data_IF_932921289580
#
_entry.id   IF_932921289580
#
_cell.length_a   1.000
_cell.length_b   1.000
_cell.length_c   1.000
_cell.angle_alpha   90.00
_cell.angle_beta   90.00
_cell.angle_gamma   90.00
#
_symmetry.space_group_name_H-M   'P 1'
#
loop_
_entity.id
_entity.type
_entity.pdbx_description
1 polymer ?
#
# COMPACT_ATOMS: atom_id res chain seq x y z
N UNK A 1 34.01 -19.31 -14.77
CA UNK A 1 32.84 -19.58 -13.71
C UNK A 1 30.97 -19.31 -14.70
N UNK A 2 30.43 -19.95 -14.50
CA UNK A 2 28.80 -20.11 -14.78
C UNK A 2 28.11 -19.23 -14.69
N UNK A 3 28.10 -18.28 -15.43
CA UNK A 3 27.05 -17.55 -15.19
C UNK A 3 25.84 -18.10 -15.83
N UNK A 4 24.67 -17.82 -15.84
CA UNK A 4 23.68 -18.10 -16.58
C UNK A 4 22.34 -17.41 -16.62
N UNK A 5 21.32 -16.97 -17.35
CA UNK A 5 20.13 -16.29 -17.49
C UNK A 5 19.21 -16.70 -18.17
N UNK A 6 18.41 -16.65 -17.59
CA UNK A 6 16.85 -16.62 -18.21
C UNK A 6 15.90 -15.70 -18.14
N UNK A 7 15.08 -15.17 -18.94
CA UNK A 7 14.31 -14.52 -18.71
C UNK A 7 12.79 -15.16 -19.30
N UNK A 8 11.72 -15.41 -18.47
CA UNK A 8 10.74 -15.88 -18.73
C UNK A 8 9.80 -15.41 -20.10
N UNK A 9 9.76 -15.81 -20.80
CA UNK A 9 9.11 -15.96 -22.24
C UNK A 9 7.37 -15.96 -22.17
N UNK A 10 7.11 -16.24 -21.20
CA UNK A 10 5.26 -16.15 -21.41
C UNK A 10 5.22 -15.34 -19.68
N UNK A 11 4.02 -14.86 -19.67
CA UNK A 11 3.13 -14.57 -18.34
C UNK A 11 3.48 -15.73 -17.53
N UNK A 12 3.19 -15.94 -16.14
CA UNK A 12 3.35 -16.66 -15.29
C UNK A 12 1.44 -16.99 -15.31
N UNK A 13 1.15 -18.03 -15.42
CA UNK A 13 -0.39 -18.17 -15.16
C UNK A 13 0.08 -20.13 -14.55
N UNK A 14 -1.40 -20.04 -13.79
CA UNK A 14 -1.80 -20.94 -12.99
C UNK A 14 -2.82 -21.83 -13.60
N UNK A 15 -3.37 -21.55 -14.85
CA UNK A 15 -4.59 -21.98 -15.16
C UNK A 15 -5.37 -20.72 -16.17
N UNK A 16 -6.74 -21.64 -16.67
CA UNK A 16 -7.33 -20.40 -17.31
C UNK A 16 -8.67 -20.14 -16.16
N UNK A 17 -8.63 -18.87 -16.36
CA UNK A 17 -10.00 -18.19 -15.17
C UNK A 17 -9.55 -18.43 -13.35
N UNK A 18 -7.66 -18.35 -13.27
CA UNK A 18 -7.19 -18.28 -12.48
C UNK A 18 -6.67 -17.08 -12.51
N UNK A 19 -6.47 -16.32 -11.36
CA UNK A 19 -5.43 -15.25 -11.15
C UNK A 19 -3.78 -15.66 -11.03
N UNK A 20 -2.65 -15.07 -11.63
CA UNK A 20 -1.75 -15.31 -11.85
C UNK A 20 -0.95 -15.39 -10.10
N UNK A 21 -1.64 -14.56 -8.94
CA UNK A 21 -1.19 -14.20 -7.96
C UNK A 21 -0.78 -15.89 -7.08
N UNK A 22 0.50 -15.90 -6.30
CA UNK A 22 0.57 -16.82 -5.31
C UNK A 22 2.29 -17.16 -5.58
N UNK A 23 2.09 -18.48 -4.71
CA UNK A 23 3.49 -18.98 -5.14
C UNK A 23 4.35 -20.04 -6.27
N UNK A 24 5.20 -19.53 -6.67
CA UNK A 24 6.06 -20.13 -7.83
C UNK A 24 7.14 -20.80 -7.51
N UNK A 25 7.38 -21.80 -7.80
CA UNK A 25 8.95 -22.42 -8.09
C UNK A 25 9.37 -22.68 -8.96
N UNK A 26 10.98 -22.11 -9.31
CA UNK A 26 11.53 -22.44 -9.87
C UNK A 26 12.53 -23.09 -9.41
N UNK A 27 12.70 -24.03 -10.55
CA UNK A 27 13.55 -25.30 -10.43
C UNK A 27 14.61 -25.32 -11.45
N UNK A 28 16.14 -25.43 -10.55
CA UNK A 28 17.20 -25.52 -11.72
C UNK A 28 17.78 -26.99 -11.45
N UNK A 29 18.29 -27.07 -12.63
CA UNK A 29 18.69 -28.48 -13.02
C UNK A 29 19.90 -28.75 -13.58
N UNK A 30 21.25 -29.17 -12.93
CA UNK A 30 22.29 -28.89 -13.35
C UNK A 30 22.96 -30.25 -13.85
N UNK A 31 23.10 -30.78 -15.11
CA UNK A 31 23.42 -32.27 -15.11
C UNK A 31 25.27 -32.02 -15.87
N UNK A 32 26.06 -32.57 -15.23
CA UNK A 32 27.36 -32.84 -15.67
C UNK A 32 27.38 -33.98 -16.81
N UNK A 33 29.05 -33.90 -17.39
CA UNK A 33 29.22 -34.81 -18.92
C UNK A 33 29.04 -36.53 -18.80
N UNK A 34 28.73 -36.82 -17.08
CA UNK A 34 29.34 -38.27 -16.61
C UNK A 34 27.17 -38.64 -16.19
N UNK A 35 26.28 -37.08 -16.72
CA UNK A 35 24.79 -37.46 -16.20
C UNK A 35 24.58 -37.34 -14.58
N UNK A 36 25.42 -37.53 -14.28
CA UNK A 36 25.04 -36.80 -12.70
C UNK A 36 24.37 -34.99 -12.45
N UNK A 37 23.42 -35.26 -11.65
CA UNK A 37 22.02 -34.18 -11.60
C UNK A 37 22.51 -33.22 -9.94
N UNK A 38 22.45 -32.51 -10.24
CA UNK A 38 22.20 -31.26 -9.07
C UNK A 38 20.72 -30.48 -9.51
N UNK A 39 19.81 -30.64 -8.07
CA UNK A 39 18.92 -29.50 -8.45
C UNK A 39 18.22 -28.43 -7.34
N UNK A 40 18.38 -27.52 -7.27
CA UNK A 40 18.38 -26.31 -6.62
C UNK A 40 16.71 -25.74 -6.88
N UNK A 41 15.65 -25.60 -5.46
CA UNK A 41 14.36 -24.73 -6.12
C UNK A 41 14.85 -23.15 -5.19
N UNK A 42 13.90 -22.35 -5.98
CA UNK A 42 14.00 -21.14 -5.43
C UNK A 42 12.10 -20.61 -5.75
N UNK A 43 11.93 -20.28 -4.44
CA UNK A 43 10.41 -19.61 -4.21
C UNK A 43 10.17 -18.55 -4.42
N UNK A 44 8.86 -17.99 -5.67
CA UNK A 44 9.03 -16.28 -5.88
C UNK A 44 7.24 -16.51 -5.50
N UNK A 45 7.15 -15.29 -4.79
CA UNK A 45 5.38 -14.94 -5.02
C UNK A 45 5.25 -14.26 -5.81
N UNK A 46 4.24 -14.18 -7.11
CA UNK A 46 3.30 -13.10 -7.99
C UNK A 46 2.41 -12.65 -6.38
N UNK A 47 2.30 -11.37 -6.63
CA UNK A 47 1.39 -10.22 -6.19
C UNK A 47 0.98 -9.34 -6.84
N UNK A 48 -0.27 -9.04 -7.83
CA UNK A 48 -0.29 -8.10 -8.40
C UNK A 48 -1.99 -7.24 -7.70
N UNK A 49 -2.50 -7.98 -6.63
CA UNK A 49 -3.54 -6.98 -6.10
C UNK A 49 -3.78 -6.18 -5.09
N UNK A 50 -4.00 -4.76 -5.56
CA UNK A 50 -3.37 -3.95 -4.95
C UNK A 50 -4.70 -3.87 -3.37
N UNK A 51 -4.31 -3.35 -2.08
CA UNK A 51 -5.12 -3.59 -1.28
C UNK A 51 -6.41 -2.64 -1.21
N UNK A 52 -7.40 -3.23 -0.25
CA UNK A 52 -8.73 -2.44 -0.43
C UNK A 52 -8.27 -1.20 0.65
N UNK A 53 -8.76 0.09 0.62
CA UNK A 53 -8.91 1.12 1.42
C UNK A 53 -9.77 1.76 1.64
N UNK A 54 -10.28 2.36 3.29
CA UNK A 54 -11.61 3.00 3.22
C UNK A 54 -11.04 4.31 3.99
N UNK A 55 -12.12 5.33 4.10
CA UNK A 55 -11.87 6.23 4.86
C UNK A 55 -13.02 6.99 5.28
N UNK A 56 -13.75 6.34 7.09
CA UNK A 56 -14.72 6.92 7.62
C UNK A 56 -15.24 8.04 7.70
N UNK A 57 -16.38 8.41 7.65
CA UNK A 57 -16.81 9.97 7.33
C UNK A 57 -16.17 10.39 8.79
N UNK A 58 -15.94 11.56 8.27
CA UNK A 58 -15.10 12.63 9.31
C UNK A 58 -16.68 13.58 10.05
N UNK A 59 -16.57 13.37 10.86
CA UNK A 59 -17.28 13.74 12.30
C UNK A 59 -18.59 12.80 11.97
N UNK A 60 -20.09 13.47 11.94
CA UNK A 60 -21.31 13.01 11.98
C UNK A 60 -21.90 13.07 10.64
N UNK A 61 -21.02 14.25 9.75
CA UNK A 61 -21.79 14.77 8.84
C UNK A 61 -20.78 14.83 7.40
N UNK A 62 -19.64 14.25 7.56
CA UNK A 62 -18.38 13.63 6.73
C UNK A 62 -18.21 15.20 6.31
N UNK A 63 -18.05 16.12 6.96
CA UNK A 63 -17.66 17.95 6.82
C UNK A 63 -16.63 18.25 7.76
N UNK A 64 -15.68 18.43 7.38
CA UNK A 64 -14.40 19.37 7.75
C UNK A 64 -14.81 21.05 7.92
N UNK A 65 -15.26 21.01 9.45
CA UNK A 65 -15.17 23.13 9.54
C UNK A 65 -13.67 23.20 9.92
N UNK A 66 -13.58 24.64 9.93
CA UNK A 66 -12.57 25.32 10.81
C UNK A 66 -12.40 25.05 12.09
N UNK A 67 -13.38 24.64 12.96
CA UNK A 67 -13.06 24.04 14.33
C UNK A 67 -12.53 22.93 14.31
N UNK A 68 -12.79 21.82 13.49
CA UNK A 68 -11.67 20.87 13.54
C UNK A 68 -10.63 20.79 12.96
N UNK A 69 -10.21 21.67 12.36
CA UNK A 69 -8.59 22.27 12.19
C UNK A 69 -8.08 22.84 13.30
N UNK A 70 -8.92 23.68 13.94
CA UNK A 70 -8.19 24.42 15.05
C UNK A 70 -7.80 23.62 16.56
N UNK A 71 -9.00 22.96 16.27
CA UNK A 71 -8.89 21.72 17.62
C UNK A 71 -7.99 20.49 17.58
N UNK A 72 -7.99 20.21 16.26
CA UNK A 72 -7.48 18.94 15.60
C UNK A 72 -8.60 17.96 15.33
N UNK A 73 -7.77 17.23 13.46
CA UNK A 73 -8.50 16.64 13.25
C UNK A 73 -8.73 15.03 13.12
N UNK A 74 -9.53 14.26 13.89
CA UNK A 74 -9.52 12.74 13.76
C UNK A 74 -10.19 12.45 12.44
N UNK A 75 -9.40 11.29 12.30
CA UNK A 75 -9.84 10.40 11.23
C UNK A 75 -9.05 9.10 10.91
N UNK A 76 -10.20 8.17 10.58
CA UNK A 76 -10.27 6.40 10.49
C UNK A 76 -10.35 5.98 8.87
N UNK A 77 -10.46 4.64 9.33
CA UNK A 77 -10.82 3.59 8.11
C UNK A 77 -10.27 2.50 8.58
N UNK A 78 -10.28 1.74 7.27
CA UNK A 78 -9.77 -0.24 7.32
C UNK A 78 -9.31 -0.33 6.26
N UNK A 79 -8.32 -1.35 5.94
CA UNK A 79 -7.18 -1.38 4.84
C UNK A 79 -7.05 -3.24 5.01
N UNK A 80 -7.20 -3.71 4.17
CA UNK A 80 -6.80 -5.03 4.03
C UNK A 80 -5.04 -5.41 3.52
N UNK A 81 -4.30 -3.95 3.34
CA UNK A 81 -2.84 -4.22 3.45
C UNK A 81 -2.45 -4.64 4.45
N UNK A 82 -1.37 -5.42 4.24
CA UNK A 82 -0.91 -5.99 5.59
C UNK A 82 -0.57 -5.47 7.35
N UNK A 83 -0.61 -5.41 8.20
CA UNK A 83 -0.34 -5.09 9.44
C UNK A 83 1.12 -4.44 9.73
N UNK A 84 0.86 -2.72 9.90
CA UNK A 84 2.36 -1.99 9.94
C UNK A 84 2.25 -1.41 8.09
N UNK A 85 1.57 -1.78 7.82
CA UNK A 85 2.19 -1.04 6.41
C UNK A 85 1.45 0.47 6.30
N UNK A 86 2.06 1.20 5.80
CA UNK A 86 2.28 2.46 6.39
C UNK A 86 1.06 3.38 5.51
N UNK A 87 0.18 4.24 5.91
CA UNK A 87 -0.69 5.28 5.14
C UNK A 87 -0.41 6.50 5.19
N UNK A 88 -0.66 6.99 4.30
CA UNK A 88 -0.14 8.30 3.29
C UNK A 88 -1.84 8.96 3.10
N UNK A 89 -1.48 10.29 3.80
CA UNK A 89 -2.99 11.24 3.51
C UNK A 89 -2.46 12.31 2.92
N UNK A 90 -3.18 12.35 1.84
CA UNK A 90 -3.32 13.67 1.03
C UNK A 90 -4.24 14.63 1.13
N UNK A 91 -3.80 15.74 1.81
CA UNK A 91 -4.81 17.29 1.36
C UNK A 91 -4.98 17.74 0.46
N UNK A 92 -5.91 17.79 -0.78
CA UNK A 92 -5.62 18.42 -2.23
C UNK A 92 -6.65 19.22 -1.69
N UNK A 93 -5.85 20.59 -2.49
CA UNK A 93 -6.64 21.52 -2.62
C UNK A 93 -7.91 22.26 -4.19
N UNK A 94 -8.34 22.96 -4.09
CA UNK A 94 -9.15 23.31 -5.40
C UNK A 94 -8.69 23.16 -6.63
N UNK A 95 -7.43 22.90 -6.16
CA UNK A 95 -6.51 23.19 -7.56
C UNK A 95 -5.78 21.87 -7.91
N UNK A 96 -6.19 21.03 -7.26
CA UNK A 96 -6.00 19.62 -7.31
C UNK A 96 -4.28 19.28 -7.03
N UNK A 97 -3.93 20.37 -6.07
CA UNK A 97 -2.63 20.54 -5.65
C UNK A 97 -2.33 19.49 -4.36
N UNK A 98 -1.56 18.42 -4.62
CA UNK A 98 -1.82 17.67 -3.07
C UNK A 98 -0.78 18.21 -2.00
N UNK A 99 -1.06 18.41 -0.46
CA UNK A 99 -0.71 18.89 0.55
C UNK A 99 -0.15 17.15 0.81
N UNK A 100 1.22 17.12 1.15
CA UNK A 100 1.68 16.26 2.12
C UNK A 100 1.74 16.43 3.65
N UNK A 101 0.70 15.97 4.30
CA UNK A 101 1.00 16.15 5.75
C UNK A 101 1.88 15.01 6.46
N UNK A 102 3.29 15.22 6.70
CA UNK A 102 3.79 14.21 7.42
C UNK A 102 3.15 13.80 9.15
N UNK A 103 2.73 12.42 9.04
CA UNK A 103 2.00 12.30 10.41
C UNK A 103 3.31 11.71 11.15
N UNK A 104 3.16 12.29 12.19
CA UNK A 104 4.22 11.57 13.34
C UNK A 104 3.25 11.54 14.48
N UNK A 105 3.31 10.49 15.05
CA UNK A 105 3.88 8.95 14.13
C UNK A 105 2.90 8.74 12.75
N UNK A 106 4.23 8.43 12.48
CA UNK A 106 3.63 7.14 11.06
C UNK A 106 2.13 6.94 11.09
N UNK A 107 0.83 6.77 10.20
CA UNK A 107 -0.06 6.53 9.98
C UNK A 107 0.33 4.49 9.82
N UNK A 108 -0.78 3.82 10.09
CA UNK A 108 -0.44 1.98 9.68
C UNK A 108 -1.62 1.62 10.35
N UNK A 109 -1.75 0.34 9.18
CA UNK A 109 -2.81 -0.57 9.31
C UNK A 109 -2.55 -1.15 10.47
N UNK A 110 -3.35 -1.78 11.47
CA UNK A 110 -3.18 -2.03 12.88
C UNK A 110 -3.52 -4.15 12.59
N UNK A 111 -3.21 -4.50 13.50
CA UNK A 111 -3.85 -6.15 13.94
C UNK A 111 -5.32 -6.06 13.34
N UNK A 112 -6.15 -5.43 12.93
CA UNK A 112 -7.67 -5.84 12.89
C UNK A 112 -7.94 -4.85 11.63
N UNK A 113 -6.70 -4.55 11.07
CA UNK A 113 -7.32 -4.04 9.44
C UNK A 113 -7.83 -2.55 9.37
N UNK A 114 -7.54 -2.11 10.75
CA UNK A 114 -8.08 -0.98 11.19
C UNK A 114 -7.08 0.47 10.99
N UNK A 115 -7.63 1.35 10.55
CA UNK A 115 -6.00 2.70 11.15
C UNK A 115 -7.21 4.00 11.70
N UNK A 116 -6.10 5.03 12.42
CA UNK A 116 -6.56 6.03 12.61
C UNK A 116 -5.43 6.85 12.93
N UNK A 117 -5.80 8.19 12.89
CA UNK A 117 -4.81 9.43 12.94
C UNK A 117 -5.45 10.95 13.55
N UNK A 118 -4.66 11.23 14.56
CA UNK A 118 -5.24 12.68 15.00
C UNK A 118 -4.06 13.35 14.87
N UNK A 119 -4.78 14.44 13.60
CA UNK A 119 -3.75 15.82 13.24
C UNK A 119 -4.20 16.54 14.30
N UNK A 120 -2.67 17.02 14.84
CA UNK A 120 -3.02 18.45 15.67
C UNK A 120 -3.19 19.40 15.02
N UNK A 121 -3.25 20.90 15.23
CA UNK A 121 -3.93 22.14 15.00
C UNK A 121 -2.38 22.74 14.23
N UNK A 122 -1.77 22.47 14.55
CA UNK A 122 -0.18 22.31 14.05
C UNK A 122 0.10 21.81 13.06
N UNK A 123 -0.22 20.16 12.64
CA UNK A 123 0.33 19.64 11.55
C UNK A 123 -0.63 20.36 10.42
N UNK A 124 -1.48 20.95 10.89
CA UNK A 124 -3.17 21.52 9.98
C UNK A 124 -2.45 23.02 9.27
N UNK A 125 -1.41 23.41 10.56
CA UNK A 125 -1.09 24.98 10.30
C UNK A 125 -0.72 25.42 8.53
N UNK A 126 -1.47 25.89 7.90
CA UNK A 126 -1.05 26.27 6.43
C UNK A 126 -1.72 24.98 5.35
N UNK A 127 -2.72 24.82 5.67
CA UNK A 127 -3.46 24.35 4.52
C UNK A 127 -4.78 25.10 4.01
N UNK A 128 -4.42 25.50 2.58
CA UNK A 128 -5.47 26.61 2.18
C UNK A 128 -7.17 25.75 2.57
N UNK A 129 -7.37 26.45 3.69
CA UNK A 129 -8.71 25.69 4.19
C UNK A 129 -9.84 26.69 3.65
N UNK A 130 -9.53 27.89 3.58
CA UNK A 130 -10.25 29.19 3.04
C UNK A 130 -10.93 28.77 1.49
N UNK A 131 -10.41 27.58 0.86
CA UNK A 131 -10.78 27.55 -0.24
C UNK A 131 -11.59 26.25 -0.54
N UNK A 132 -11.63 25.40 0.45
CA UNK A 132 -11.98 23.74 0.49
C UNK A 132 -11.23 23.42 0.25
N UNK A 133 -10.81 21.78 0.62
CA UNK A 133 -10.18 20.71 0.18
C UNK A 133 -10.79 19.07 0.04
N UNK A 134 -9.96 18.51 -0.41
CA UNK A 134 -10.52 16.72 -0.49
C UNK A 134 -9.19 16.55 0.71
N UNK A 135 -9.79 15.42 1.07
CA UNK A 135 -8.62 14.28 2.08
C UNK A 135 -8.76 12.82 1.21
N UNK A 136 -7.53 12.61 0.48
CA UNK A 136 -7.56 11.57 0.33
C UNK A 136 -6.63 10.45 0.82
N UNK A 137 -6.71 9.22 1.00
CA UNK A 137 -5.82 8.31 1.82
C UNK A 137 -5.32 7.66 0.61
N UNK A 138 -4.15 6.64 0.68
CA UNK A 138 -3.43 5.55 0.09
C UNK A 138 -2.25 5.12 0.91
N UNK A 139 -2.21 3.51 0.24
CA UNK A 139 -1.76 2.49 1.30
C UNK A 139 -1.34 1.67 -0.05
N UNK A 140 -0.41 0.90 0.56
CA UNK A 140 0.54 0.39 -0.43
C UNK A 140 0.47 -1.27 0.70
N UNK A 141 0.56 -2.30 -0.51
CA UNK A 141 0.80 -3.72 0.48
C UNK A 141 2.05 -4.28 0.54
N UNK A 142 2.50 -5.17 1.18
CA UNK A 142 4.24 -5.49 0.99
C UNK A 142 4.85 -5.81 0.04
N UNK A 143 3.69 -6.08 -1.00
CA UNK A 143 4.39 -6.40 -2.57
C UNK A 143 4.48 -5.05 -3.23
N UNK A 144 3.83 -3.91 -3.02
CA UNK A 144 3.93 -2.71 -3.61
C UNK A 144 2.90 -1.90 -4.40
N UNK A 145 2.22 -2.85 -4.05
CA UNK A 145 0.74 -2.79 -5.17
C UNK A 145 -0.28 -1.17 -4.75
#
# INVERSE_FOLDING_TARGET
>A
EGEWSIQAAKPLTKGPNQSPDGEYNIKLVVTDLADNKQTTTHTVVLDTVPPTLTLDPISEDDVITSLDLKTGLKVSGTSDAEPGQSITLHFIDNKGEKQVIVANPAIIVDENDQWSYTFTAEQLAGLPYEQGFKLEASVKDKAGN
#
